data_IF_096309911164
#
_entry.id   IF_096309911164
#
_cell.length_a   1.000
_cell.length_b   1.000
_cell.length_c   1.000
_cell.angle_alpha   90.00
_cell.angle_beta   90.00
_cell.angle_gamma   90.00
#
_symmetry.space_group_name_H-M   'P 1'
#
loop_
_entity.id
_entity.type
_entity.pdbx_description
1 polymer ?
#
# COMPACT_ATOMS: atom_id res chain seq x y z
N UNK A 1 -10.72 -5.68 -16.80
CA UNK A 1 -9.46 -5.81 -15.24
C UNK A 1 -10.35 -5.57 -13.90
N UNK A 2 -11.45 -4.86 -14.50
CA UNK A 2 -12.53 -4.43 -12.94
C UNK A 2 -13.49 -5.36 -12.90
N UNK A 3 -13.73 -6.66 -13.28
CA UNK A 3 -14.25 -7.71 -12.89
C UNK A 3 -13.68 -8.87 -11.89
N UNK A 4 -14.62 -9.19 -11.13
CA UNK A 4 -14.08 -10.02 -10.06
C UNK A 4 -14.99 -11.33 -10.91
N UNK A 5 -14.07 -12.51 -10.20
CA UNK A 5 -13.71 -13.92 -10.75
C UNK A 5 -15.18 -14.82 -9.85
N UNK A 6 -15.72 -15.46 -10.07
CA UNK A 6 -16.90 -16.18 -9.32
C UNK A 6 -16.13 -16.53 -8.05
N UNK A 7 -14.59 -17.01 -7.99
CA UNK A 7 -14.08 -17.87 -7.24
C UNK A 7 -13.49 -17.32 -5.89
N UNK A 8 -13.76 -15.53 -6.13
CA UNK A 8 -12.88 -14.44 -5.05
C UNK A 8 -13.82 -14.06 -4.10
N UNK A 9 -13.16 -14.40 -3.45
CA UNK A 9 -14.30 -14.40 -1.75
C UNK A 9 -13.79 -12.41 -1.28
N UNK A 10 -13.15 -12.23 -1.82
CA UNK A 10 -12.62 -10.86 -1.82
C UNK A 10 -11.47 -10.28 -2.87
N UNK A 11 -12.25 -9.17 -3.64
CA UNK A 11 -11.81 -8.42 -4.72
C UNK A 11 -11.35 -7.17 -3.96
N UNK A 12 -10.04 -6.61 -4.59
CA UNK A 12 -9.50 -5.36 -4.28
C UNK A 12 -9.41 -4.90 -5.82
N UNK A 13 -9.49 -3.45 -6.03
CA UNK A 13 -8.87 -2.68 -6.70
C UNK A 13 -7.86 -2.08 -6.28
N UNK A 14 -6.72 -2.15 -7.02
CA UNK A 14 -5.46 -1.48 -6.84
C UNK A 14 -5.36 -0.25 -7.74
N UNK A 15 -4.94 0.83 -7.42
CA UNK A 15 -4.14 1.95 -7.82
C UNK A 15 -3.41 2.72 -7.71
N UNK A 16 -2.76 3.23 -9.00
CA UNK A 16 -1.51 4.52 -9.03
C UNK A 16 -1.77 6.00 -9.28
N UNK A 17 -1.80 6.71 -8.23
CA UNK A 17 -2.10 7.78 -9.24
C UNK A 17 -1.20 9.14 -8.30
N UNK A 18 -1.08 10.03 -9.10
CA UNK A 18 -0.17 10.96 -8.25
C UNK A 18 -0.73 12.12 -7.76
N UNK A 19 -2.08 12.59 -7.74
CA UNK A 19 -2.58 14.02 -7.25
C UNK A 19 -4.30 13.24 -6.42
N UNK A 20 -3.97 13.82 -5.26
CA UNK A 20 -4.92 13.51 -4.37
C UNK A 20 -6.80 13.97 -5.33
N UNK A 21 -6.91 14.60 -6.57
CA UNK A 21 -7.83 14.93 -7.18
C UNK A 21 -8.28 13.76 -8.22
N UNK A 22 -7.04 12.74 -8.71
CA UNK A 22 -7.29 12.20 -9.26
C UNK A 22 -7.65 10.59 -8.37
N UNK A 23 -7.10 10.55 -7.26
CA UNK A 23 -7.69 9.50 -6.88
C UNK A 23 -8.74 9.81 -5.73
N UNK A 24 -9.10 11.12 -5.65
CA UNK A 24 -10.79 11.62 -5.22
C UNK A 24 -12.02 11.15 -6.72
N UNK A 25 -11.42 11.43 -7.17
CA UNK A 25 -11.90 11.18 -9.16
C UNK A 25 -12.62 9.76 -9.08
N UNK A 26 -11.52 8.70 -9.06
CA UNK A 26 -11.17 7.40 -9.60
C UNK A 26 -12.40 6.82 -8.15
N UNK A 27 -11.90 7.27 -6.79
CA UNK A 27 -13.38 6.85 -5.83
C UNK A 27 -14.78 7.20 -6.41
N UNK A 28 -15.21 8.12 -7.16
CA UNK A 28 -16.61 8.35 -6.78
C UNK A 28 -17.09 7.60 -8.28
N UNK A 29 -16.13 7.85 -9.28
CA UNK A 29 -16.85 6.76 -10.20
C UNK A 29 -16.94 5.70 -9.93
N UNK A 30 -15.91 4.71 -9.68
CA UNK A 30 -15.97 3.44 -8.39
C UNK A 30 -17.60 3.37 -7.98
N UNK A 31 -17.87 4.13 -6.98
CA UNK A 31 -18.99 4.04 -6.38
C UNK A 31 -20.70 4.27 -7.67
N UNK A 32 -20.38 4.70 -8.97
CA UNK A 32 -21.27 5.25 -9.57
C UNK A 32 -21.22 3.99 -10.74
N UNK A 33 -19.99 2.93 -10.96
CA UNK A 33 -19.92 2.06 -11.69
C UNK A 33 -20.88 0.70 -12.01
N UNK A 34 -21.03 0.64 -10.25
CA UNK A 34 -21.92 -0.56 -10.73
C UNK A 34 -20.93 -1.62 -10.40
N UNK A 35 -19.58 -1.56 -10.66
CA UNK A 35 -18.65 -2.40 -9.78
C UNK A 35 -18.19 -3.26 -8.74
N UNK A 36 -18.59 -4.56 -8.90
CA UNK A 36 -18.34 -5.06 -7.55
C UNK A 36 -17.04 -5.40 -6.90
N UNK A 37 -16.96 -4.46 -5.40
CA UNK A 37 -15.25 -4.98 -5.13
C UNK A 37 -15.30 -4.74 -4.06
N UNK A 38 -14.17 -5.22 -2.82
CA UNK A 38 -14.33 -4.81 -1.34
C UNK A 38 -13.71 -3.80 -0.57
N UNK A 39 -12.79 -3.24 -1.61
CA UNK A 39 -11.77 -2.01 -0.90
C UNK A 39 -11.02 -2.00 -2.52
N UNK A 40 -10.30 -0.98 -2.11
CA UNK A 40 -9.59 -0.05 -2.92
C UNK A 40 -7.65 0.00 -1.98
N UNK A 41 -7.21 -0.13 -2.67
CA UNK A 41 -5.63 -0.33 -2.56
C UNK A 41 -4.71 1.18 -3.12
N UNK A 42 -4.01 1.52 -2.45
CA UNK A 42 -3.27 2.64 -2.98
C UNK A 42 -1.68 1.99 -3.56
N UNK A 43 -1.05 2.28 -4.37
CA UNK A 43 0.20 1.38 -4.86
C UNK A 43 1.08 2.93 -4.45
N UNK A 44 1.53 2.33 -3.37
CA UNK A 44 2.69 3.21 -2.66
C UNK A 44 4.18 2.29 -3.26
N UNK A 45 4.36 1.32 -3.79
CA UNK A 45 5.24 0.27 -3.61
C UNK A 45 6.32 0.00 -5.05
N UNK A 46 5.41 0.33 -6.17
CA UNK A 46 5.83 -0.35 -7.09
C UNK A 46 7.33 0.31 -7.18
N UNK A 47 9.02 -0.16 -7.55
CA UNK A 47 9.87 0.63 -7.71
C UNK A 47 10.69 0.64 -9.00
N UNK A 48 9.57 0.71 -9.93
CA UNK A 48 9.76 0.70 -11.72
C UNK A 48 10.26 2.26 -11.51
N UNK A 49 11.30 2.99 -12.51
CA UNK A 49 11.71 4.52 -12.64
C UNK A 49 11.00 5.22 -12.97
N UNK A 50 10.42 4.80 -14.05
CA UNK A 50 9.58 4.67 -15.30
C UNK A 50 8.18 5.09 -14.21
N UNK A 51 7.39 4.55 -13.44
CA UNK A 51 6.54 4.46 -12.36
C UNK A 51 6.92 5.72 -12.26
N UNK A 52 8.49 5.79 -11.36
CA UNK A 52 8.43 6.97 -10.00
C UNK A 52 8.30 7.96 -10.54
N UNK A 53 8.77 8.25 -12.22
CA UNK A 53 8.89 9.76 -12.60
C UNK A 53 7.49 10.13 -12.74
N UNK A 54 6.46 9.20 -12.92
CA UNK A 54 5.22 10.07 -12.97
C UNK A 54 4.54 10.52 -11.73
N UNK A 55 5.63 10.25 -10.63
CA UNK A 55 5.04 10.72 -9.01
C UNK A 55 3.95 9.70 -8.47
N UNK A 56 4.31 8.39 -8.61
CA UNK A 56 3.47 6.91 -8.16
C UNK A 56 4.52 6.19 -8.28
N UNK A 57 3.81 5.02 -7.00
CA UNK A 57 4.81 4.08 -6.47
C UNK A 57 5.66 3.81 -5.35
N UNK A 58 6.96 3.99 -5.12
CA UNK A 58 7.27 3.52 -4.00
C UNK A 58 8.11 5.08 -3.83
N UNK A 59 8.28 6.23 -4.67
CA UNK A 59 8.80 7.37 -5.20
C UNK A 59 8.09 8.22 -3.74
N UNK A 60 6.64 7.85 -3.43
CA UNK A 60 5.78 8.18 -2.69
C UNK A 60 6.13 8.72 -1.12
N UNK A 61 6.97 7.25 -0.94
CA UNK A 61 7.66 7.30 0.50
C UNK A 61 8.36 8.68 0.86
N UNK A 62 9.55 9.10 -0.09
CA UNK A 62 9.82 10.30 0.41
C UNK A 62 9.26 11.51 0.36
N UNK A 63 7.86 11.19 0.31
CA UNK A 63 6.91 12.43 0.55
C UNK A 63 5.87 12.36 1.15
N UNK A 64 5.62 11.54 2.91
CA UNK A 64 4.76 10.86 3.60
C UNK A 64 3.45 11.78 3.55
N UNK A 65 3.54 13.16 3.24
CA UNK A 65 2.27 14.30 2.89
C UNK A 65 1.87 13.86 1.70
N UNK A 66 1.93 13.75 0.38
CA UNK A 66 1.66 13.26 -0.63
C UNK A 66 0.59 12.18 -0.02
N UNK A 67 0.98 11.15 0.53
CA UNK A 67 0.42 9.71 0.69
C UNK A 67 -0.75 9.94 1.71
N UNK A 68 -0.23 10.97 2.43
CA UNK A 68 -1.62 11.57 3.55
C UNK A 68 -2.72 12.05 2.13
N UNK A 69 -2.55 13.04 1.37
CA UNK A 69 -2.56 13.68 0.69
C UNK A 69 -4.05 12.90 -0.32
N UNK A 70 -3.23 11.76 -0.40
CA UNK A 70 -3.80 10.60 -1.52
C UNK A 70 -4.98 9.88 -0.73
N UNK A 71 -4.82 9.06 0.34
CA UNK A 71 -5.28 8.53 1.41
C UNK A 71 -6.69 8.79 1.80
N UNK A 72 -6.45 9.90 2.26
CA UNK A 72 -7.71 11.10 2.60
C UNK A 72 -8.54 11.65 1.56
N UNK A 73 -7.91 11.90 0.60
CA UNK A 73 -8.98 12.03 -0.79
C UNK A 73 -9.83 11.16 -1.09
N UNK A 74 -8.75 9.54 -1.44
CA UNK A 74 -9.93 8.37 -1.54
C UNK A 74 -10.67 8.03 -0.39
N UNK A 75 -10.10 7.84 0.70
CA UNK A 75 -11.00 7.33 1.76
C UNK A 75 -12.51 8.54 1.76
N UNK A 76 -12.51 9.64 1.60
CA UNK A 76 -13.59 10.66 1.77
C UNK A 76 -14.61 10.58 0.71
N UNK A 77 -14.27 9.97 -0.41
CA UNK A 77 -14.48 9.81 -1.59
C UNK A 77 -15.53 8.46 -1.85
N UNK A 78 -15.18 7.12 -1.34
CA UNK A 78 -15.72 6.33 -1.76
C UNK A 78 -16.16 5.22 0.09
N UNK A 79 -17.08 4.79 -0.28
CA UNK A 79 -17.83 3.95 0.90
C UNK A 79 -17.18 2.56 0.93
N UNK A 80 -16.27 2.08 0.32
CA UNK A 80 -15.18 0.87 0.59
C UNK A 80 -13.99 1.03 1.73
N UNK A 81 -13.54 0.41 2.42
CA UNK A 81 -11.90 0.73 3.01
C UNK A 81 -10.92 0.49 1.71
N UNK A 82 -9.97 1.48 2.54
CA UNK A 82 -9.14 2.27 1.72
C UNK A 82 -7.70 1.29 2.13
N UNK A 83 -6.98 0.63 1.68
CA UNK A 83 -5.71 0.11 1.68
C UNK A 83 -4.37 0.90 1.29
N UNK A 84 -3.25 0.28 1.50
CA UNK A 84 -2.46 0.72 0.85
C UNK A 84 -1.00 0.00 1.02
N UNK A 85 -0.30 0.04 -0.16
CA UNK A 85 0.56 -1.23 -0.16
C UNK A 85 2.13 -0.17 -0.28
N UNK A 86 2.86 -0.62 0.34
CA UNK A 86 3.95 0.34 0.76
C UNK A 86 5.64 -0.49 0.59
N UNK A 87 6.63 -0.07 0.48
CA UNK A 87 8.05 -0.89 0.62
C UNK A 87 8.63 0.07 1.88
N UNK A 88 9.61 -0.45 2.72
CA UNK A 88 10.37 0.21 3.76
C UNK A 88 10.82 0.95 3.49
N UNK A 89 11.09 1.81 2.47
CA UNK A 89 11.86 3.03 2.24
C UNK A 89 12.35 2.81 1.20
N UNK A 90 12.79 4.17 0.89
CA UNK A 90 13.90 4.53 -0.68
C UNK A 90 15.19 3.55 -0.14
N UNK A 91 15.92 3.84 0.62
CA UNK A 91 16.78 2.71 0.85
C UNK A 91 17.06 2.12 2.04
N UNK A 92 17.43 0.67 2.20
CA UNK A 92 16.93 -0.08 3.22
C UNK A 92 18.06 0.34 4.86
N UNK A 93 18.87 1.60 4.42
CA UNK A 93 19.61 1.87 5.68
C UNK A 93 19.01 2.99 6.02
N UNK A 94 17.97 3.78 5.90
CA UNK A 94 16.75 4.66 6.29
C UNK A 94 15.51 4.38 6.31
N UNK A 95 14.81 3.23 6.71
CA UNK A 95 13.48 3.31 6.41
C UNK A 95 12.68 4.02 7.32
N UNK A 96 11.28 4.21 6.87
CA UNK A 96 10.74 5.48 6.88
C UNK A 96 9.24 5.42 7.38
N UNK A 97 9.18 3.88 7.35
CA UNK A 97 7.55 3.52 7.99
C UNK A 97 7.02 3.78 9.37
N UNK A 98 8.63 3.42 10.30
CA UNK A 98 7.93 4.01 11.78
C UNK A 98 8.09 5.21 12.38
N UNK A 99 7.94 6.51 11.05
CA UNK A 99 8.15 7.65 11.63
C UNK A 99 6.64 7.94 11.27
N UNK A 100 5.71 7.63 10.80
CA UNK A 100 4.64 7.98 10.53
C UNK A 100 3.33 6.93 10.68
N UNK A 101 3.63 5.89 11.03
CA UNK A 101 2.55 4.51 10.78
C UNK A 101 1.79 4.90 12.33
N UNK A 102 1.64 5.95 12.79
CA UNK A 102 0.93 6.63 13.67
C UNK A 102 -0.09 7.30 13.27
N UNK A 103 -0.17 7.76 11.98
CA UNK A 103 -1.27 8.70 11.21
C UNK A 103 -2.20 7.73 10.51
N UNK A 104 -1.73 6.60 9.90
CA UNK A 104 -2.25 6.01 9.47
C UNK A 104 -3.69 5.75 9.16
N UNK A 105 -4.39 5.53 10.50
CA UNK A 105 -5.61 5.58 11.21
C UNK A 105 -6.53 7.04 10.53
N UNK A 106 -5.47 8.04 10.93
CA UNK A 106 -6.29 9.69 10.83
C UNK A 106 -6.17 9.49 9.32
N UNK A 107 -5.51 9.21 8.21
CA UNK A 107 -5.18 9.04 7.30
C UNK A 107 -6.57 8.45 6.50
N UNK A 108 -7.15 7.62 7.16
CA UNK A 108 -8.52 6.76 6.07
C UNK A 108 -8.15 5.61 5.85
N UNK A 109 -7.02 5.22 6.66
CA UNK A 109 -6.82 3.52 5.66
C UNK A 109 -6.93 2.52 6.85
N UNK A 110 -7.77 1.39 6.35
CA UNK A 110 -8.15 0.42 7.09
C UNK A 110 -7.67 -0.69 7.38
N UNK A 111 -6.58 -0.59 6.15
CA UNK A 111 -4.87 -1.74 6.62
C UNK A 111 -4.20 -1.14 5.50
N UNK A 112 -3.10 -2.02 6.11
CA UNK A 112 -1.61 -1.42 5.03
C UNK A 112 -0.74 -3.14 4.74
N UNK A 113 -0.28 -2.87 3.65
CA UNK A 113 0.57 -3.88 3.43
C UNK A 113 2.15 -3.46 3.32
N UNK A 114 3.29 -4.39 3.89
CA UNK A 114 3.99 -3.59 3.66
C UNK A 114 5.26 -4.83 2.91
N UNK A 115 5.71 -4.34 2.08
CA UNK A 115 6.95 -5.11 1.59
C UNK A 115 8.37 -4.89 1.71
N UNK A 116 9.02 -6.01 2.43
CA UNK A 116 10.03 -5.80 3.20
C UNK A 116 11.24 -5.47 2.49
N UNK A 117 10.91 -4.94 1.71
CA UNK A 117 12.66 -4.19 0.94
C UNK A 117 12.43 -2.40 0.63
N UNK A 118 13.35 -1.84 0.69
CA UNK A 118 13.65 -0.78 0.23
C UNK A 118 13.24 -0.66 -1.46
N UNK A 119 12.88 0.52 -1.84
CA UNK A 119 12.72 1.17 -3.50
C UNK A 119 14.24 0.50 -4.51
N UNK A 120 15.25 1.20 -3.66
CA UNK A 120 16.29 0.53 -4.19
C UNK A 120 17.02 -0.71 -4.48
N UNK A 121 16.92 -1.67 -3.50
CA UNK A 121 16.45 -3.25 -3.45
C UNK A 121 16.15 -3.66 -4.58
N UNK A 122 15.11 -3.07 -5.30
CA UNK A 122 14.15 -3.59 -6.20
C UNK A 122 13.53 -5.34 -5.81
N UNK A 123 14.39 -5.93 -6.53
CA UNK A 123 14.28 -7.80 -6.38
C UNK A 123 15.91 -8.15 -5.34
N UNK A 124 16.89 -7.67 -5.57
CA UNK A 124 18.22 -8.64 -4.87
C UNK A 124 19.03 -8.51 -4.20
N UNK A 125 17.63 -8.13 -2.99
CA UNK A 125 18.27 -8.46 -1.86
C UNK A 125 16.90 -9.04 -0.98
N UNK A 126 16.92 -9.80 0.24
CA UNK A 126 16.11 -10.25 1.14
C UNK A 126 15.24 -9.28 1.71
N UNK A 127 14.09 -9.33 1.82
CA UNK A 127 12.95 -8.61 2.71
C UNK A 127 13.34 -9.01 4.09
N UNK A 128 13.15 -7.68 4.98
CA UNK A 128 13.39 -7.14 6.25
C UNK A 128 11.97 -7.56 7.22
N UNK A 129 12.12 -8.88 6.94
CA UNK A 129 11.32 -9.00 8.25
C UNK A 129 10.80 -8.88 9.81
N UNK A 130 12.05 -8.01 10.34
CA UNK A 130 12.21 -7.70 11.82
C UNK A 130 11.76 -6.69 11.82
N UNK A 131 11.85 -5.50 10.23
CA UNK A 131 11.61 -4.35 10.28
C UNK A 131 10.20 -4.22 10.19
N UNK A 132 9.36 -5.52 9.60
CA UNK A 132 7.91 -5.46 9.20
C UNK A 132 7.30 -5.47 10.45
N UNK A 133 7.80 -6.33 11.13
CA UNK A 133 7.35 -7.03 12.39
C UNK A 133 7.28 -5.92 13.41
N UNK A 134 8.25 -5.10 13.47
CA UNK A 134 8.37 -3.94 14.46
C UNK A 134 6.75 -2.84 13.67
N UNK A 135 6.71 -2.40 12.73
CA UNK A 135 5.56 -1.89 11.81
C UNK A 135 4.20 -2.22 12.46
N UNK A 136 4.27 -3.97 12.15
CA UNK A 136 3.25 -4.48 12.39
C UNK A 136 2.54 -4.38 14.09
N UNK A 137 3.09 -4.41 14.67
CA UNK A 137 3.34 -4.40 16.30
C UNK A 137 2.68 -2.67 16.73
N UNK A 138 3.50 -1.71 16.07
CA UNK A 138 3.12 -0.95 16.50
C UNK A 138 1.99 0.05 15.65
N UNK A 139 1.58 -0.15 14.73
CA UNK A 139 0.67 0.11 13.79
C UNK A 139 -0.89 0.38 14.23
N UNK A 140 -1.86 1.19 14.28
CA UNK A 140 -3.18 1.29 14.80
C UNK A 140 -4.47 0.49 13.59
N UNK A 141 -3.58 0.07 13.12
CA UNK A 141 -4.68 -1.31 11.84
C UNK A 141 -3.91 -2.07 11.01
N UNK A 142 -4.58 -3.50 10.64
CA UNK A 142 -3.92 -4.26 10.44
C UNK A 142 -2.90 -4.38 9.42
N UNK A 143 -1.51 -4.74 9.36
CA UNK A 143 -0.49 -4.60 8.99
C UNK A 143 -0.21 -6.31 8.09
N UNK A 144 -0.35 -6.20 7.11
CA UNK A 144 -0.09 -7.36 5.98
C UNK A 144 1.70 -7.66 5.52
N UNK A 145 2.45 -8.13 5.85
CA UNK A 145 3.54 -8.51 5.76
C UNK A 145 4.29 -8.93 4.00
N UNK A 146 5.15 -8.79 3.45
CA UNK A 146 5.05 -9.25 1.97
C UNK A 146 6.50 -9.36 1.30
N UNK A 147 6.96 -9.86 0.73
CA UNK A 147 8.30 -10.45 0.52
C UNK A 147 8.96 -11.66 0.11
N UNK A 148 9.53 -12.13 -0.32
CA UNK A 148 10.61 -13.42 -0.37
C UNK A 148 9.72 -14.81 0.61
N UNK A 149 8.32 -14.87 0.75
CA UNK A 149 7.87 -16.34 0.92
C UNK A 149 7.33 -17.09 -0.65
N UNK A 150 8.02 -17.83 -0.58
CA UNK A 150 7.73 -18.86 -1.70
C UNK A 150 7.28 -19.84 -1.49
N UNK A 151 7.15 -20.62 -0.29
CA UNK A 151 6.26 -21.75 0.80
C UNK A 151 5.99 -21.91 1.99
N UNK A 152 4.74 -22.37 2.13
CA UNK A 152 4.46 -22.27 3.02
C UNK A 152 5.05 -22.40 4.64
N UNK A 153 6.08 -23.08 4.71
CA UNK A 153 7.24 -23.41 5.87
C UNK A 153 7.85 -21.65 6.56
N UNK A 154 7.87 -20.93 5.19
CA UNK A 154 8.40 -19.45 4.99
C UNK A 154 7.66 -18.49 5.59
N UNK A 155 6.37 -19.02 6.09
CA UNK A 155 5.13 -18.23 6.08
C UNK A 155 5.48 -18.23 7.82
N UNK A 156 5.71 -19.36 8.28
CA UNK A 156 5.59 -19.58 10.24
C UNK A 156 6.61 -19.01 10.90
N UNK A 157 7.57 -18.65 9.92
CA UNK A 157 8.98 -18.08 10.16
C UNK A 157 8.89 -16.81 10.63
N UNK A 158 7.60 -15.56 10.20
CA UNK A 158 7.49 -14.89 10.09
C UNK A 158 6.26 -14.51 10.84
N UNK A 159 5.39 -15.30 11.09
CA UNK A 159 3.91 -14.57 12.19
C UNK A 159 4.42 -13.86 13.69
#
# INVERSE_FOLDING_TARGET
LLRRHESEDIFGLQIAVPWPDQARTFGRLMEESGHHFDFIDLNCACPVDAICRYGVGACLLDTPKKIEGLSRAISKASSRPITIKVRIGRDEKKPVLHKWLHELKDWGLAAWTIHGRSRMQRYTKLADWDYVGRCARDAPIPTFGSGDIFQHTEWYEHI
#
